data_IF_316903390169
#
_entry.id   IF_316903390169
#
_cell.length_a   1.000
_cell.length_b   1.000
_cell.length_c   1.000
_cell.angle_alpha   90.00
_cell.angle_beta   90.00
_cell.angle_gamma   90.00
#
_symmetry.space_group_name_H-M   'P 1'
#
loop_
_entity.id
_entity.type
_entity.pdbx_description
1 polymer ?
#
# COMPACT_ATOMS: atom_id res chain seq x y z
N UNK A 1 -1.73 20.51 1.29
CA UNK A 1 -2.37 18.81 0.64
C UNK A 1 -2.81 17.72 1.72
N UNK A 2 -3.57 17.00 1.81
CA UNK A 2 -4.16 16.15 2.52
C UNK A 2 -3.37 15.05 2.88
N UNK A 3 -3.09 13.93 4.59
CA UNK A 3 -1.81 13.64 4.68
C UNK A 3 -2.18 11.90 3.90
N UNK A 4 -3.77 11.35 3.60
CA UNK A 4 -3.80 10.45 2.86
C UNK A 4 -3.49 10.76 1.54
N UNK A 5 -3.59 11.84 0.58
CA UNK A 5 -3.16 11.75 -0.68
C UNK A 5 -1.87 12.06 -0.57
N UNK A 6 -0.85 12.53 0.37
CA UNK A 6 0.38 12.86 0.29
C UNK A 6 1.41 11.52 0.76
N UNK A 7 0.71 10.59 0.88
CA UNK A 7 0.91 8.83 1.61
C UNK A 7 0.90 8.16 -0.05
N UNK A 8 -0.24 8.26 -0.39
CA UNK A 8 -0.82 7.55 -1.93
C UNK A 8 -0.19 7.38 -2.37
N UNK A 9 0.21 8.91 -2.73
CA UNK A 9 1.09 10.08 -4.27
C UNK A 9 2.80 9.17 -4.25
N UNK A 10 3.24 8.57 -3.43
CA UNK A 10 4.21 7.81 -2.83
C UNK A 10 4.69 6.67 -3.19
N UNK A 11 3.38 5.76 -3.49
CA UNK A 11 3.02 4.28 -3.25
C UNK A 11 3.42 4.16 -4.98
N UNK A 12 4.90 3.05 -5.06
CA UNK A 12 5.03 2.44 -5.80
C UNK A 12 4.34 1.52 -6.26
N UNK A 13 3.39 1.49 -7.67
CA UNK A 13 2.96 0.20 -8.19
C UNK A 13 3.92 -0.84 -8.77
N UNK A 14 4.15 -1.79 -8.89
CA UNK A 14 4.88 -2.78 -9.31
C UNK A 14 4.33 -3.79 -10.47
N UNK A 15 4.90 -4.45 -10.83
CA UNK A 15 4.36 -5.66 -11.93
C UNK A 15 5.15 -6.47 -11.57
N UNK A 16 5.16 -7.89 -11.15
CA UNK A 16 5.92 -8.75 -11.23
C UNK A 16 4.94 -10.17 -11.36
N UNK A 17 5.94 -11.01 -11.56
CA UNK A 17 5.25 -12.33 -11.70
C UNK A 17 5.77 -13.54 -10.41
N UNK A 18 4.44 -14.31 -10.08
CA UNK A 18 4.61 -14.89 -8.95
C UNK A 18 5.75 -16.66 -9.18
N UNK A 19 5.96 -17.37 -8.59
CA UNK A 19 7.07 -18.07 -8.68
C UNK A 19 5.80 -19.58 -9.26
N UNK A 20 5.01 -19.32 -9.92
CA UNK A 20 4.19 -20.35 -10.35
C UNK A 20 4.53 -19.81 -11.81
N UNK A 21 4.59 -18.22 -12.19
CA UNK A 21 4.66 -17.49 -13.96
C UNK A 21 3.52 -17.26 -13.77
N UNK A 22 2.49 -16.87 -12.87
CA UNK A 22 1.66 -15.65 -12.83
C UNK A 22 1.94 -14.64 -12.64
N UNK A 23 1.29 -13.54 -13.65
CA UNK A 23 1.64 -12.18 -13.91
C UNK A 23 0.26 -11.27 -13.14
N UNK A 24 1.01 -10.53 -12.09
CA UNK A 24 0.23 -9.52 -11.26
C UNK A 24 0.59 -8.25 -11.43
N UNK A 25 -0.08 -7.50 -10.56
CA UNK A 25 -0.31 -6.08 -10.65
C UNK A 25 -0.03 -5.91 -8.88
N UNK A 26 0.96 -5.25 -8.19
CA UNK A 26 0.85 -4.95 -6.75
C UNK A 26 1.73 -3.66 -6.31
N UNK A 27 1.98 -3.89 -4.91
CA UNK A 27 2.37 -3.25 -3.68
C UNK A 27 3.45 -4.11 -2.73
N UNK A 28 5.07 -3.87 -2.86
CA UNK A 28 5.69 -4.30 -1.95
C UNK A 28 5.69 -4.05 -0.62
N UNK A 29 5.03 -4.73 0.06
CA UNK A 29 4.82 -4.30 1.99
C UNK A 29 6.20 -3.72 2.58
N UNK A 30 7.68 -4.12 1.76
CA UNK A 30 8.65 -3.79 2.62
C UNK A 30 8.54 -2.07 1.96
N UNK A 31 8.45 -1.91 0.87
CA UNK A 31 8.35 -0.42 0.44
C UNK A 31 7.55 0.39 1.19
N UNK A 32 6.12 -0.18 1.19
CA UNK A 32 4.69 0.25 1.94
C UNK A 32 5.11 0.95 3.51
N UNK A 33 5.62 0.09 4.10
CA UNK A 33 6.20 0.03 5.37
C UNK A 33 6.95 1.37 5.41
N UNK A 34 7.33 1.99 4.44
CA UNK A 34 8.34 2.90 4.69
C UNK A 34 7.60 4.19 4.81
N UNK A 35 6.46 4.30 4.27
CA UNK A 35 5.62 4.91 3.76
C UNK A 35 3.94 5.18 4.73
N UNK A 36 3.65 3.98 5.11
CA UNK A 36 2.42 3.90 5.85
C UNK A 36 2.42 2.54 6.81
N UNK A 37 3.24 2.49 7.98
CA UNK A 37 3.83 1.48 8.62
C UNK A 37 2.40 0.63 9.08
N UNK A 38 1.20 1.60 8.91
CA UNK A 38 0.02 1.06 9.97
C UNK A 38 -0.32 -0.13 8.87
N UNK A 39 -0.16 0.25 7.83
CA UNK A 39 -0.98 -0.78 6.57
C UNK A 39 -0.32 -2.05 6.39
N UNK A 40 0.57 -2.53 6.86
CA UNK A 40 1.43 -3.36 7.19
C UNK A 40 1.25 -4.39 7.78
N UNK A 41 1.04 -5.66 8.35
CA UNK A 41 0.77 -6.88 9.55
C UNK A 41 2.04 -7.91 9.23
N UNK A 42 2.19 -7.60 10.61
CA UNK A 42 3.64 -8.44 10.73
C UNK A 42 3.47 -10.01 11.71
N UNK A 43 4.40 -10.73 11.42
CA UNK A 43 4.17 -12.12 11.91
C UNK A 43 5.69 -12.45 12.66
N UNK A 44 5.38 -13.18 13.79
CA UNK A 44 6.84 -13.14 14.16
C UNK A 44 8.45 -12.28 14.35
N UNK A 45 7.61 -10.95 14.02
CA UNK A 45 8.66 -9.50 14.06
C UNK A 45 9.15 -9.01 12.54
N UNK A 46 8.60 -9.90 11.55
CA UNK A 46 8.38 -9.79 10.02
C UNK A 46 7.54 -9.69 9.59
N UNK A 47 7.73 -8.64 8.36
CA UNK A 47 6.26 -8.17 7.65
C UNK A 47 5.64 -9.08 6.46
N UNK A 48 4.78 -9.42 6.95
CA UNK A 48 4.35 -10.84 5.79
C UNK A 48 3.42 -9.89 5.09
N UNK A 49 2.60 -9.40 5.15
CA UNK A 49 1.79 -8.27 3.93
C UNK A 49 0.90 -6.92 4.13
N UNK A 50 0.54 -6.63 3.07
CA UNK A 50 -0.75 -5.64 3.60
C UNK A 50 -1.98 -5.40 4.48
N UNK A 51 -2.59 -4.61 5.20
CA UNK A 51 -3.92 -4.34 5.04
C UNK A 51 -4.93 -4.04 4.00
N UNK A 52 -5.71 -4.57 3.55
CA UNK A 52 -6.21 -4.61 2.66
C UNK A 52 -7.11 -3.14 2.82
N UNK A 53 -8.25 -3.62 3.89
CA UNK A 53 -8.85 -2.40 4.63
C UNK A 53 -8.38 -1.18 4.68
N UNK A 54 -7.04 -1.25 5.52
CA UNK A 54 -6.63 -0.20 5.91
C UNK A 54 -6.04 0.77 4.40
N UNK A 55 -5.79 -0.24 3.62
CA UNK A 55 -5.42 0.75 1.68
C UNK A 55 -6.49 1.38 1.17
N UNK A 56 -7.68 0.68 1.37
CA UNK A 56 -8.57 0.80 0.46
C UNK A 56 -9.24 2.37 1.75
N UNK A 57 -9.25 2.05 2.62
CA UNK A 57 -9.71 3.48 3.71
C UNK A 57 -8.92 5.07 3.44
N UNK A 58 -7.71 4.44 3.15
CA UNK A 58 -6.53 5.37 2.76
C UNK A 58 -6.84 6.11 1.31
N UNK A 59 -7.09 5.10 0.26
CA UNK A 59 -7.17 5.39 -1.16
C UNK A 59 -9.08 6.41 -0.75
N UNK A 60 -9.96 5.85 -0.02
CA UNK A 60 -11.15 6.88 0.00
C UNK A 60 -10.85 8.00 0.18
N UNK A 61 -10.13 7.88 1.22
CA UNK A 61 -10.03 9.46 2.15
C UNK A 61 -8.78 10.35 0.89
N UNK A 62 -8.27 9.50 0.33
CA UNK A 62 -7.34 10.55 -1.01
C UNK A 62 -8.42 11.08 -1.75
N UNK A 63 -9.17 10.47 -2.07
CA UNK A 63 -9.79 10.97 -3.28
C UNK A 63 -11.20 12.08 -2.70
N UNK A 64 -11.29 12.31 -1.78
CA UNK A 64 -11.91 13.24 -0.76
C UNK A 64 -10.89 14.30 -1.11
N UNK A 65 -9.69 14.19 -0.47
CA UNK A 65 -8.80 15.88 -0.31
C UNK A 65 -8.45 15.60 -1.54
N UNK A 66 -8.84 14.99 -2.74
CA UNK A 66 -8.33 15.12 -4.18
C UNK A 66 -9.02 16.76 -4.88
N UNK A 67 -11.12 16.69 -4.20
CA UNK A 67 -11.70 17.66 -4.50
C UNK A 67 -11.95 18.77 -3.53
N UNK A 68 -10.65 19.09 -2.92
CA UNK A 68 -10.82 20.39 -2.04
C UNK A 68 -9.62 20.87 -2.71
#
# INVERSE_FOLDING_TARGET
MGIALDKIRKIKVVEFDWLDGTHDIGIIAEELVKIIPEAVWYKDGKIEGIKPLTMIALLVKSLQELKE
#
